data_IF_236551681012
#
_entry.id   IF_236551681012
#
_cell.length_a   1.000
_cell.length_b   1.000
_cell.length_c   1.000
_cell.angle_alpha   90.00
_cell.angle_beta   90.00
_cell.angle_gamma   90.00
#
_symmetry.space_group_name_H-M   'P 1'
#
loop_
_entity.id
_entity.type
_entity.pdbx_description
1 polymer ?
#
# COMPACT_ATOMS: atom_id res chain seq x y z
N UNK A 1 -19.46 14.23 0.75
CA UNK A 1 -18.70 12.95 0.24
C UNK A 1 -17.81 12.99 -1.19
N UNK A 2 -16.45 13.34 -0.92
CA UNK A 2 -16.18 13.06 -2.85
C UNK A 2 -16.32 11.84 -3.23
N UNK A 3 -16.53 11.97 -4.59
CA UNK A 3 -16.85 11.05 -5.67
C UNK A 3 -15.23 10.03 -6.13
N UNK A 4 -14.11 10.86 -5.84
CA UNK A 4 -12.89 10.71 -6.10
C UNK A 4 -11.82 10.82 -5.11
N UNK A 5 -10.81 10.03 -5.04
CA UNK A 5 -9.58 10.07 -4.10
C UNK A 5 -8.64 11.41 -4.60
N UNK A 6 -7.92 11.71 -3.28
CA UNK A 6 -6.86 12.84 -3.42
C UNK A 6 -6.09 12.49 -4.78
N UNK A 7 -5.52 13.20 -5.74
CA UNK A 7 -5.02 13.28 -6.91
C UNK A 7 -4.00 14.17 -6.72
N UNK A 8 -3.40 14.88 -5.60
CA UNK A 8 -2.08 15.54 -5.53
C UNK A 8 -0.82 14.81 -4.52
N UNK A 9 -0.32 15.36 -4.37
CA UNK A 9 1.11 14.90 -3.31
C UNK A 9 0.30 14.49 -2.00
N UNK A 10 0.76 13.63 -0.97
CA UNK A 10 0.14 13.55 0.18
C UNK A 10 0.18 14.47 1.40
N UNK A 11 1.51 15.12 1.00
CA UNK A 11 1.67 16.48 2.04
C UNK A 11 0.45 17.61 1.68
N UNK A 12 0.67 17.67 0.21
CA UNK A 12 -0.70 18.35 0.45
C UNK A 12 -2.48 18.22 0.65
N UNK A 13 -2.41 16.86 0.38
CA UNK A 13 -3.54 16.44 1.61
C UNK A 13 -3.58 16.48 2.98
N UNK A 14 -2.66 16.23 3.12
CA UNK A 14 -2.28 16.23 4.75
C UNK A 14 -2.76 17.72 4.76
N UNK A 15 -2.00 18.60 4.20
CA UNK A 15 -2.43 20.49 4.47
C UNK A 15 -4.18 20.44 4.09
N UNK A 16 -5.04 19.62 3.65
CA UNK A 16 -5.97 19.71 3.11
C UNK A 16 -6.85 19.31 4.13
N UNK A 17 -6.15 18.49 4.63
CA UNK A 17 -6.59 17.62 6.31
C UNK A 17 -6.65 18.55 7.51
N UNK A 18 -5.82 19.25 7.30
CA UNK A 18 -5.52 20.64 8.84
C UNK A 18 -6.55 21.87 8.18
N UNK A 19 -6.62 22.24 7.25
CA UNK A 19 -7.26 23.68 6.92
C UNK A 19 -9.00 22.97 6.90
N UNK A 20 -9.72 21.57 6.79
CA UNK A 20 -10.63 20.98 6.77
C UNK A 20 -11.07 21.36 5.53
N UNK A 21 -9.89 21.32 4.48
CA UNK A 21 -10.75 21.61 2.99
C UNK A 21 -11.24 20.27 2.60
N UNK A 22 -10.65 19.14 3.26
CA UNK A 22 -10.67 17.34 3.22
C UNK A 22 -11.35 17.14 4.32
N UNK A 23 -11.96 16.00 4.53
CA UNK A 23 -11.99 14.89 5.76
C UNK A 23 -11.29 13.65 4.87
N UNK A 24 -10.56 13.25 6.24
CA UNK A 24 -9.98 12.04 6.52
C UNK A 24 -11.05 10.35 6.02
N UNK A 25 -12.01 10.66 6.59
CA UNK A 25 -13.10 9.74 7.02
C UNK A 25 -13.60 9.56 5.02
N UNK A 26 -14.20 11.01 4.80
CA UNK A 26 -14.78 11.46 2.71
C UNK A 26 -13.49 10.79 2.13
N UNK A 27 -12.09 11.07 2.38
CA UNK A 27 -10.83 10.69 1.55
C UNK A 27 -11.09 8.88 1.90
N UNK A 28 -11.02 8.81 2.38
CA UNK A 28 -11.07 7.21 2.86
C UNK A 28 -12.57 6.18 1.99
N UNK A 29 -13.34 7.07 2.46
CA UNK A 29 -14.74 6.45 1.86
C UNK A 29 -14.33 6.01 0.27
N UNK A 30 -14.03 7.49 -0.30
CA UNK A 30 -13.53 7.75 -1.74
C UNK A 30 -11.95 7.09 -2.60
N UNK A 31 -11.40 6.74 -1.73
CA UNK A 31 -9.81 5.64 -1.34
C UNK A 31 -10.57 4.41 -1.86
N UNK A 32 -11.78 3.71 -1.21
CA UNK A 32 -12.64 2.40 -1.08
C UNK A 32 -13.42 1.91 -2.15
N UNK A 33 -14.24 3.10 -2.49
CA UNK A 33 -14.54 2.97 -3.75
C UNK A 33 -14.24 3.41 -4.80
N UNK A 34 -13.20 3.59 -5.16
CA UNK A 34 -11.99 3.83 -6.34
C UNK A 34 -11.55 2.52 -6.68
N UNK A 35 -10.77 1.65 -4.97
CA UNK A 35 -10.56 0.70 -5.46
C UNK A 35 -11.24 -0.47 -6.18
N UNK A 36 -12.58 -0.92 -5.16
CA UNK A 36 -13.56 -1.04 -5.81
C UNK A 36 -13.81 -1.40 -7.28
N UNK A 37 -13.81 0.24 -8.21
CA UNK A 37 -14.28 0.27 -9.14
C UNK A 37 -13.01 0.03 -10.24
N UNK A 38 -11.99 -0.19 -9.22
CA UNK A 38 -10.84 -0.22 -9.69
C UNK A 38 -10.57 -1.89 -10.97
N UNK A 39 -9.94 -1.91 -12.25
CA UNK A 39 -9.78 -2.88 -12.74
C UNK A 39 -8.39 -3.54 -13.08
N UNK A 40 -7.27 -2.49 -12.28
CA UNK A 40 -5.60 -2.75 -11.99
C UNK A 40 -5.48 -3.74 -11.25
N UNK A 41 -6.14 -4.72 -10.44
CA UNK A 41 -5.63 -5.49 -9.26
C UNK A 41 -4.95 -5.24 -8.97
N UNK A 42 -4.85 -4.26 -8.07
CA UNK A 42 -4.11 -2.98 -7.53
C UNK A 42 -3.59 -3.19 -5.94
N UNK A 43 -5.09 -4.37 -5.64
CA UNK A 43 -5.06 -4.52 -4.13
C UNK A 43 -5.51 -6.04 -3.45
N UNK A 44 -5.48 -6.57 -3.06
CA UNK A 44 -5.42 -8.25 -2.68
C UNK A 44 -6.82 -8.39 -1.99
N UNK A 45 -6.84 -7.29 -0.37
CA UNK A 45 -7.04 -7.21 0.61
C UNK A 45 -7.44 -6.20 1.45
N UNK A 46 -8.80 -5.77 1.81
CA UNK A 46 -9.40 -4.38 2.40
C UNK A 46 -9.24 -4.66 4.03
N UNK A 47 -8.97 -3.76 4.88
CA UNK A 47 -9.55 -3.52 5.95
C UNK A 47 -10.37 -2.77 6.43
N UNK A 48 -11.54 -2.54 5.33
CA UNK A 48 -12.66 -1.54 5.92
C UNK A 48 -12.99 -0.86 7.32
N UNK A 49 -13.05 -1.84 7.81
CA UNK A 49 -13.58 -1.36 9.22
C UNK A 49 -12.29 -0.67 9.89
N UNK A 50 -11.57 -1.38 10.08
CA UNK A 50 -10.99 -1.01 11.26
C UNK A 50 -9.62 0.91 10.27
N UNK A 51 -10.04 0.51 8.45
CA UNK A 51 -9.66 1.82 8.57
C UNK A 51 -10.41 2.74 8.75
N UNK A 52 -11.65 2.76 8.29
CA UNK A 52 -12.84 3.70 8.85
C UNK A 52 -12.57 4.23 9.96
N UNK A 53 -12.53 3.38 11.28
CA UNK A 53 -12.46 3.57 12.42
C UNK A 53 -11.27 4.57 12.94
N UNK A 54 -9.95 4.53 12.30
CA UNK A 54 -8.89 4.94 12.37
C UNK A 54 -8.97 6.40 11.50
N UNK A 55 -9.82 6.35 10.51
CA UNK A 55 -9.95 7.76 9.98
C UNK A 55 -10.91 8.71 10.00
N UNK A 56 -11.65 8.48 11.27
CA UNK A 56 -12.69 9.13 12.25
C UNK A 56 -12.23 9.35 13.03
N UNK A 57 -11.33 8.99 13.54
CA UNK A 57 -10.24 9.00 15.06
C UNK A 57 -8.89 9.69 14.56
N UNK A 58 -8.36 10.38 13.06
CA UNK A 58 -7.72 10.54 12.37
C UNK A 58 -7.12 12.13 13.59
N UNK A 59 -5.89 12.19 13.90
CA UNK A 59 -5.13 13.12 14.53
C UNK A 59 -4.38 13.57 13.17
N UNK A 60 -4.75 14.78 12.56
CA UNK A 60 -4.55 15.73 11.67
C UNK A 60 -3.04 16.33 11.74
N UNK A 61 -3.11 16.51 12.83
CA UNK A 61 -1.99 17.17 13.51
C UNK A 61 -0.43 16.69 13.24
N UNK A 62 -0.35 15.28 12.60
CA UNK A 62 0.60 13.93 13.05
C UNK A 62 1.83 14.33 11.38
N UNK A 63 2.07 13.60 11.22
CA UNK A 63 2.89 13.59 9.60
C UNK A 63 1.74 13.22 8.48
N UNK A 64 1.45 11.82 8.57
CA UNK A 64 0.35 11.43 7.89
C UNK A 64 -0.83 11.11 8.53
N UNK A 65 -1.52 12.61 9.50
CA UNK A 65 -2.47 11.98 10.22
C UNK A 65 -3.65 12.25 9.55
N UNK A 66 -4.39 10.98 9.31
CA UNK A 66 -5.85 10.63 8.32
C UNK A 66 -5.42 10.19 6.95
N UNK A 67 -3.97 10.35 6.40
CA UNK A 67 -3.65 9.75 5.21
C UNK A 67 -4.05 8.03 4.80
N UNK A 68 -5.01 7.73 3.89
CA UNK A 68 -5.25 6.42 3.66
C UNK A 68 -4.05 6.03 2.73
N UNK A 69 -3.20 4.66 3.45
CA UNK A 69 -1.94 4.23 2.54
C UNK A 69 -2.31 2.83 2.40
N UNK A 70 -1.84 2.19 1.00
CA UNK A 70 -1.63 0.83 0.30
C UNK A 70 -0.29 0.46 1.18
N UNK A 71 -0.45 -0.81 1.79
CA UNK A 71 0.89 -1.76 2.31
C UNK A 71 1.13 -2.97 1.64
N UNK A 72 2.39 -3.43 1.06
CA UNK A 72 2.73 -4.28 0.28
C UNK A 72 2.26 -5.60 1.08
N UNK A 73 1.77 -6.40 0.49
CA UNK A 73 1.36 -7.71 1.21
C UNK A 73 2.42 -8.43 1.86
N UNK A 74 3.62 -8.48 1.09
CA UNK A 74 4.99 -8.84 1.83
C UNK A 74 5.56 -8.25 2.78
N UNK A 75 4.25 -7.27 3.75
CA UNK A 75 4.75 -6.56 4.81
C UNK A 75 3.32 -6.98 6.31
N UNK A 76 4.03 -8.12 6.85
CA UNK A 76 2.95 -8.39 8.00
C UNK A 76 2.12 -7.10 8.45
N UNK A 77 0.92 -7.02 9.14
CA UNK A 77 0.19 -6.46 9.36
C UNK A 77 -0.89 -7.47 10.36
N UNK A 78 -0.67 -7.09 11.41
CA UNK A 78 -1.17 -8.13 12.78
C UNK A 78 -2.70 -8.31 12.40
N UNK A 79 -3.30 -9.33 12.46
CA UNK A 79 -4.56 -9.87 11.94
C UNK A 79 -4.88 -9.79 10.05
N UNK A 80 -4.19 -9.34 9.46
CA UNK A 80 -4.53 -9.22 7.93
C UNK A 80 -4.03 -10.83 7.60
N UNK A 81 -4.35 -11.07 6.47
CA UNK A 81 -3.11 -12.20 5.51
C UNK A 81 -2.07 -11.95 5.20
N UNK A 82 -1.20 -13.31 5.41
CA UNK A 82 0.17 -13.08 5.45
C UNK A 82 0.23 -14.07 4.66
N UNK A 83 -0.33 -14.31 3.20
CA UNK A 83 -0.29 -15.11 1.94
C UNK A 83 1.28 -15.21 1.00
N UNK A 84 1.82 -14.17 1.69
CA UNK A 84 3.20 -14.09 0.50
C UNK A 84 2.88 -13.74 -1.28
N UNK A 85 1.92 -13.93 -1.47
CA UNK A 85 1.38 -14.34 -2.76
C UNK A 85 0.93 -15.32 -2.92
N UNK A 86 1.42 -16.53 -2.18
CA UNK A 86 1.12 -17.42 -2.55
C UNK A 86 0.11 -18.80 -1.93
N UNK A 87 -0.02 -19.66 -3.49
CA UNK A 87 -1.46 -20.50 -3.08
C UNK A 87 -0.54 -21.51 -1.80
N UNK A 88 0.67 -21.51 -1.07
CA UNK A 88 0.96 -22.13 -0.57
C UNK A 88 1.24 -21.73 1.16
N UNK A 89 0.39 -20.37 1.53
CA UNK A 89 0.41 -19.55 2.45
C UNK A 89 -1.45 -19.10 2.65
N UNK A 90 -1.92 -19.47 1.61
CA UNK A 90 -3.41 -18.96 1.37
C UNK A 90 -4.02 -18.10 2.89
N UNK A 91 -4.30 -19.96 3.53
CA UNK A 91 -5.14 -19.52 4.67
C UNK A 91 -3.92 -18.86 6.39
N UNK A 92 -2.57 -18.13 6.02
CA UNK A 92 -1.59 -17.86 6.68
C UNK A 92 -2.57 -16.50 7.17
N UNK A 93 -2.32 -15.60 8.32
CA UNK A 93 -2.93 -14.92 9.20
C UNK A 93 -1.35 -14.07 9.68
N UNK A 94 -1.05 -12.84 9.47
CA UNK A 94 -0.08 -12.10 10.34
C UNK A 94 -0.56 -12.57 11.93
N UNK A 95 0.50 -12.40 12.54
CA UNK A 95 0.71 -12.48 14.07
C UNK A 95 1.32 -11.70 14.70
N UNK A 96 1.96 -10.23 13.87
CA UNK A 96 2.41 -9.52 14.43
C UNK A 96 2.67 -8.14 13.06
N UNK A 97 3.29 -6.94 13.59
CA UNK A 97 3.08 -5.62 12.21
C UNK A 97 4.14 -5.83 12.51
N UNK A 98 4.70 -5.33 11.55
CA UNK A 98 5.74 -4.75 10.69
C UNK A 98 6.26 -3.39 11.42
N UNK A 99 7.60 -3.56 12.45
CA UNK A 99 7.88 -2.12 12.81
C UNK A 99 7.70 -1.16 11.82
N UNK A 100 7.68 -0.79 10.45
CA UNK A 100 7.87 0.25 9.70
C UNK A 100 6.65 0.31 9.83
N UNK A 101 5.50 -0.69 9.74
CA UNK A 101 4.61 -0.31 9.44
C UNK A 101 3.62 0.04 10.47
N UNK A 102 3.88 -0.08 11.63
CA UNK A 102 3.81 0.39 13.41
C UNK A 102 4.22 2.04 13.23
N UNK A 103 5.11 2.14 12.84
CA UNK A 103 5.48 4.01 12.83
C UNK A 103 4.70 4.71 11.77
N UNK A 104 4.38 3.77 10.89
CA UNK A 104 3.27 4.74 9.96
C UNK A 104 1.97 4.55 10.50
N UNK A 105 1.55 4.06 10.88
CA UNK A 105 0.08 4.71 12.38
C UNK A 105 0.56 5.05 13.27
N UNK A 106 1.82 4.86 13.67
CA UNK A 106 2.01 6.05 14.79
C UNK A 106 2.12 7.50 14.28
N UNK A 107 2.25 7.73 13.01
CA UNK A 107 2.55 9.39 12.86
C UNK A 107 1.29 9.65 11.90
N UNK A 108 0.41 8.73 12.20
CA UNK A 108 -0.82 8.79 11.97
C UNK A 108 -1.95 8.05 10.68
N UNK A 109 -1.04 7.41 9.96
CA UNK A 109 -1.54 7.29 8.06
C UNK A 109 -2.56 6.31 8.85
N UNK A 110 -3.45 6.12 7.54
CA UNK A 110 -4.54 4.78 7.99
C UNK A 110 -4.12 4.04 6.61
N UNK A 111 -4.38 2.59 7.40
CA UNK A 111 -3.67 1.42 6.41
C UNK A 111 -5.54 1.47 5.55
N UNK A 112 -4.90 1.26 4.85
CA UNK A 112 -6.38 1.01 3.72
C UNK A 112 -6.75 -0.70 3.37
N UNK A 113 -5.11 -1.21 3.26
CA UNK A 113 -5.37 -2.82 2.91
C UNK A 113 -3.88 -3.57 2.17
N UNK A 114 -3.77 -4.19 1.31
CA UNK A 114 -2.67 -4.93 1.23
C UNK A 114 -2.84 -4.34 -0.36
N UNK A 115 -1.73 -4.21 -1.28
CA UNK A 115 -1.08 -4.09 -2.41
C UNK A 115 -0.79 -5.30 -2.70
N UNK A 116 -0.85 -5.98 -3.88
CA UNK A 116 -0.47 -7.16 -4.69
C UNK A 116 0.82 -7.07 -5.00
N UNK A 117 1.83 -8.25 -5.25
CA UNK A 117 3.03 -8.33 -5.30
C UNK A 117 2.97 -9.54 -6.21
N UNK A 118 4.84 -9.51 -6.27
CA UNK A 118 5.04 -10.65 -6.93
C UNK A 118 5.27 -11.91 -5.80
N UNK A 119 4.65 -13.42 -6.15
CA UNK A 119 5.20 -14.43 -4.73
C UNK A 119 6.63 -13.91 -4.37
N UNK A 120 6.49 -14.22 -3.18
CA UNK A 120 7.96 -13.89 -2.45
C UNK A 120 8.70 -12.97 -2.63
N UNK A 121 7.82 -11.83 -3.44
CA UNK A 121 8.78 -10.49 -4.07
C UNK A 121 10.16 -11.45 -5.21
N UNK A 122 9.70 -12.47 -5.16
CA UNK A 122 11.13 -12.85 -6.21
C UNK A 122 10.82 -12.72 -7.62
N UNK A 123 9.69 -12.33 -8.30
CA UNK A 123 9.90 -11.46 -9.83
C UNK A 123 9.75 -10.06 -10.24
N UNK A 124 10.28 -9.72 -11.05
CA UNK A 124 10.31 -8.17 -11.54
C UNK A 124 9.07 -7.92 -12.04
N UNK A 125 8.05 -8.92 -12.00
CA UNK A 125 6.49 -8.46 -12.76
C UNK A 125 5.69 -8.93 -11.33
N UNK A 126 4.66 -8.23 -11.05
CA UNK A 126 3.42 -8.53 -10.03
C UNK A 126 2.54 -9.40 -10.86
N UNK A 127 2.83 -10.88 -10.99
CA UNK A 127 1.97 -11.70 -11.10
C UNK A 127 2.25 -13.33 -10.80
N UNK A 128 0.82 -13.00 -9.86
CA UNK A 128 0.80 -14.75 -8.93
C UNK A 128 -0.48 -15.16 -9.09
N UNK A 129 -0.21 -16.71 -9.01
CA UNK A 129 -1.16 -17.76 -8.94
C UNK A 129 -2.69 -17.14 -7.82
N UNK A 130 -2.20 -16.90 -6.84
CA UNK A 130 -3.07 -16.64 -5.51
C UNK A 130 -4.11 -15.11 -5.77
N UNK A 131 -4.14 -14.13 -6.82
CA UNK A 131 -4.46 -12.93 -6.72
C UNK A 131 -4.42 -12.46 -8.15
N UNK A 132 -3.34 -13.40 -9.40
CA UNK A 132 -3.68 -12.77 -10.60
C UNK A 132 -2.38 -12.07 -10.85
N UNK A 133 -2.95 -11.01 -12.10
CA UNK A 133 -1.80 -10.32 -12.44
C UNK A 133 -2.26 -8.54 -12.16
N UNK A 134 -1.28 -7.90 -11.53
CA UNK A 134 -1.52 -6.83 -11.76
C UNK A 134 -1.35 -5.71 -12.60
N UNK A 135 -2.27 -5.09 -13.53
CA UNK A 135 -2.38 -4.28 -14.50
C UNK A 135 -1.39 -2.73 -14.34
N UNK A 136 -0.38 -2.69 -15.48
CA UNK A 136 -0.10 -1.42 -15.51
C UNK A 136 -0.81 0.05 -15.87
N UNK A 137 -1.47 1.05 -14.67
CA UNK A 137 -2.45 1.96 -15.09
C UNK A 137 -2.40 2.87 -16.56
N UNK A 138 -1.33 2.83 -16.68
CA UNK A 138 -1.08 3.74 -18.40
C UNK A 138 -1.66 2.60 -19.23
N UNK A 139 -1.70 1.43 -19.05
CA UNK A 139 -1.97 0.82 -20.22
C UNK A 139 -2.58 -0.74 -19.84
N UNK A 140 -3.84 -0.90 -19.28
CA UNK A 140 -4.25 -1.83 -19.13
C UNK A 140 -3.38 -3.32 -19.95
N UNK A 141 -3.98 -4.30 -19.02
CA UNK A 141 -2.70 -5.95 -19.14
C UNK A 141 -1.30 -5.70 -19.61
N UNK A 142 -0.23 -4.22 -19.61
CA UNK A 142 0.88 -4.31 -19.70
C UNK A 142 1.45 -4.43 -18.21
N UNK A 143 2.44 -5.24 -17.52
CA UNK A 143 3.22 -4.97 -16.66
C UNK A 143 3.20 -3.67 -15.89
N UNK A 144 2.68 -3.77 -14.73
CA UNK A 144 2.86 -2.63 -13.66
C UNK A 144 4.82 -2.97 -13.14
N UNK A 145 5.26 -3.88 -13.40
CA UNK A 145 6.54 -4.09 -13.01
C UNK A 145 6.57 -4.67 -11.82
N UNK A 146 7.46 -5.12 -10.75
CA UNK A 146 7.24 -5.84 -9.46
C UNK A 146 8.56 -6.00 -8.74
N UNK A 147 8.84 -6.58 -7.56
CA UNK A 147 7.53 -7.32 -6.73
C UNK A 147 6.72 -6.44 -7.16
N UNK A 148 6.88 -4.82 -6.51
CA UNK A 148 5.84 -3.94 -5.54
C UNK A 148 4.79 -3.56 -6.59
N UNK A 149 4.39 -3.95 -7.60
CA UNK A 149 3.84 -3.42 -8.63
C UNK A 149 2.08 -3.13 -8.43
N UNK A 150 1.63 -4.11 -7.39
CA UNK A 150 0.77 -3.29 -6.78
C UNK A 150 0.93 -2.44 -5.96
N UNK A 151 1.61 -1.88 -5.44
CA UNK A 151 1.41 -0.29 -4.71
C UNK A 151 1.98 0.51 -5.75
N UNK A 152 3.04 0.41 -6.60
CA UNK A 152 3.31 1.58 -7.39
C UNK A 152 1.90 1.24 -8.77
N UNK A 153 0.99 0.77 -9.08
CA UNK A 153 -0.39 0.80 -9.82
C UNK A 153 -1.33 1.63 -8.89
N UNK A 154 -1.39 1.17 -8.05
CA UNK A 154 -2.35 1.79 -6.69
C UNK A 154 -1.78 3.42 -6.88
N UNK A 155 -0.93 3.59 -6.63
CA UNK A 155 -0.69 5.26 -6.70
C UNK A 155 -0.62 5.89 -7.97
N UNK A 156 -0.19 5.33 -9.16
CA UNK A 156 0.06 5.69 -10.41
C UNK A 156 -1.50 5.45 -10.90
N UNK A 157 -2.47 4.96 -10.21
CA UNK A 157 -3.74 4.53 -11.23
C UNK A 157 -4.39 6.09 -9.99
N UNK A 158 -4.22 6.82 -9.18
CA UNK A 158 -5.05 7.24 -8.06
C UNK A 158 -6.03 6.87 -7.29
N UNK A 159 -5.57 5.97 -6.74
CA UNK A 159 -6.31 5.06 -5.79
C UNK A 159 -5.88 5.40 -4.49
N UNK A 160 -4.60 5.65 -4.35
CA UNK A 160 -4.46 6.11 -2.75
C UNK A 160 -2.81 7.07 -3.26
N UNK A 161 -2.60 8.11 -2.21
CA UNK A 161 -1.11 8.98 -2.67
C UNK A 161 0.29 8.47 -2.48
N UNK A 162 -0.06 7.00 -2.00
CA UNK A 162 1.49 7.14 -1.33
C UNK A 162 0.94 5.06 -0.47
N UNK A 163 2.07 4.35 -0.80
CA UNK A 163 2.22 3.09 -0.82
C UNK A 163 3.58 2.27 -0.10
N UNK A 164 3.25 1.23 0.60
CA UNK A 164 4.27 1.10 1.00
C UNK A 164 5.39 0.00 0.09
N UNK A 165 6.25 -0.41 -0.10
CA UNK A 165 7.36 -1.59 -0.61
C UNK A 165 8.19 -1.56 -0.35
N UNK A 166 8.71 -3.06 -0.75
CA UNK A 166 10.07 -3.85 -0.58
C UNK A 166 11.14 -4.00 -2.02
N UNK A 167 11.99 -3.98 -1.65
CA UNK A 167 13.19 -3.97 -2.75
C UNK A 167 14.78 -4.57 -2.48
N UNK A 168 14.64 -5.66 -3.04
CA UNK A 168 16.01 -6.77 -3.21
C UNK A 168 16.62 -6.28 -4.05
N UNK A 169 16.25 -6.23 -5.01
CA UNK A 169 16.54 -5.97 -6.60
C UNK A 169 16.17 -4.73 -7.61
N UNK A 170 15.35 -4.07 -7.10
CA UNK A 170 14.71 -3.54 -7.83
C UNK A 170 12.96 -2.96 -7.51
N UNK A 171 12.42 -4.43 -6.80
CA UNK A 171 11.45 -4.35 -6.45
C UNK A 171 10.57 -2.69 -6.00
N UNK A 172 11.25 -2.30 -5.95
CA UNK A 172 10.37 -0.54 -5.63
C UNK A 172 10.42 0.45 -7.03
N UNK A 173 12.03 0.52 -7.45
CA UNK A 173 12.66 1.30 -8.12
C UNK A 173 11.93 0.86 -9.75
N UNK A 174 12.34 -0.59 -10.06
CA UNK A 174 11.47 -1.11 -11.45
C UNK A 174 9.59 -0.69 -11.35
N UNK A 175 8.93 -1.09 -10.73
CA UNK A 175 7.65 -0.55 -10.62
C UNK A 175 7.31 0.87 -10.82
N UNK A 176 8.02 1.69 -10.07
CA UNK A 176 8.30 2.80 -9.70
C UNK A 176 8.60 3.63 -11.27
N UNK A 177 9.50 3.10 -12.01
CA UNK A 177 10.08 2.84 -13.78
C UNK A 177 8.93 2.88 -14.70
N UNK A 178 7.89 1.91 -14.59
CA UNK A 178 6.91 1.32 -15.32
C UNK A 178 6.04 1.68 -15.16
N UNK A 179 5.41 2.11 -13.98
CA UNK A 179 4.25 3.73 -13.58
C UNK A 179 4.68 5.10 -13.62
N UNK A 180 5.72 5.79 -13.61
CA UNK A 180 6.02 6.76 -13.73
C UNK A 180 6.42 7.42 -13.03
N UNK A 181 6.39 7.02 -11.43
CA UNK A 181 6.31 7.15 -10.09
C UNK A 181 8.05 7.48 -9.90
N UNK A 182 7.99 7.93 -8.64
CA UNK A 182 9.53 8.31 -7.43
C UNK A 182 9.19 7.01 -6.92
N UNK A 183 9.95 6.13 -6.48
CA UNK A 183 10.28 4.54 -6.13
C UNK A 183 11.69 5.14 -5.08
N UNK A 184 11.46 5.02 -4.05
CA UNK A 184 12.69 5.11 -3.06
C UNK A 184 12.85 3.69 -2.43
N UNK A 185 14.31 3.57 -2.75
CA UNK A 185 14.79 2.46 -1.62
C UNK A 185 15.97 3.17 -1.00
N UNK A 186 16.05 3.16 0.09
CA UNK A 186 16.92 3.84 1.43
C UNK A 186 17.89 2.59 1.62
N UNK A 187 18.94 2.82 2.08
CA UNK A 187 20.57 2.55 2.20
C UNK A 187 19.86 1.08 2.66
N UNK A 188 20.44 0.03 2.87
CA UNK A 188 20.67 -0.94 3.41
C UNK A 188 20.45 -0.65 5.46
N UNK A 189 19.77 -1.48 5.85
CA UNK A 189 19.20 -1.40 7.32
C UNK A 189 19.28 -0.06 7.87
N UNK A 190 18.44 0.88 6.87
CA UNK A 190 17.95 1.96 7.22
C UNK A 190 16.16 2.24 7.63
N UNK A 191 15.59 1.11 7.03
CA UNK A 191 14.31 1.01 7.26
C UNK A 191 14.29 -0.65 8.40
N UNK A 192 13.52 -1.01 9.22
CA UNK A 192 14.20 -2.13 9.76
C UNK A 192 13.11 -3.36 9.65
N UNK A 193 13.87 -4.32 9.44
CA UNK A 193 12.88 -6.06 8.90
C UNK A 193 12.22 -6.69 9.63
N UNK A 194 12.65 -6.10 11.21
CA UNK A 194 11.96 -6.42 12.20
C UNK A 194 10.36 -6.27 12.37
N UNK A 195 9.65 -6.75 13.44
CA UNK A 195 9.64 -8.23 13.98
C UNK A 195 10.10 -9.91 13.63
N UNK A 196 10.64 -9.79 12.56
CA UNK A 196 10.82 -11.51 11.91
C UNK A 196 11.13 -12.10 12.36
N UNK A 197 10.80 -13.76 13.09
CA UNK A 197 11.63 -14.08 13.53
C UNK A 197 12.55 -15.00 12.35
N UNK A 198 12.64 -14.62 11.09
CA UNK A 198 13.56 -14.89 10.09
C UNK A 198 14.92 -13.70 10.05
N UNK A 199 14.94 -12.69 10.62
CA UNK A 199 15.69 -11.45 10.84
C UNK A 199 17.09 -12.07 11.43
N UNK A 200 17.96 -12.64 11.07
CA UNK A 200 18.89 -13.13 11.66
C UNK A 200 19.88 -11.82 11.55
N UNK A 201 20.60 -11.32 12.26
CA UNK A 201 21.51 -10.04 12.07
C UNK A 201 22.29 -10.36 10.71
#
# INVERSE_FOLDING_TARGET
>A
MADTPWLGDTCSLVDAFRSGERSPVEELEATIGAIERSDLNAFTFLDTERALDAARTADVSLPFGGVPIGVKELSPVQGWPMTECSLAFENETATYTSLHIDRLTDAGAVLVGQCNASEFGGLNVSVNLLHGVTHNPWERGKSAGGSSGGSASAVAGGLVTIATGGDGGGSIRIPGGFSGLVGMKGTAGRIPRGPSPRSTP
#
